data_IF_872034218552
#
_entry.id   IF_872034218552
#
_cell.length_a   1.000
_cell.length_b   1.000
_cell.length_c   1.000
_cell.angle_alpha   90.00
_cell.angle_beta   90.00
_cell.angle_gamma   90.00
#
_symmetry.space_group_name_H-M   'P 1'
#
loop_
_entity.id
_entity.type
_entity.pdbx_description
1 polymer ?
#
# COMPACT_ATOMS: atom_id res chain seq x y z
N UNK A 1 19.66 10.87 35.13
CA UNK A 1 19.95 9.34 33.67
C UNK A 1 18.35 9.84 33.11
N UNK A 2 18.58 10.57 32.35
CA UNK A 2 17.35 10.68 31.09
C UNK A 2 17.48 10.77 29.84
N UNK A 3 18.47 10.56 29.16
CA UNK A 3 18.96 10.45 27.75
C UNK A 3 18.38 9.21 26.87
N UNK A 4 17.18 9.01 26.69
CA UNK A 4 16.80 7.44 26.02
C UNK A 4 15.46 8.01 25.89
N UNK A 5 14.65 8.74 25.56
CA UNK A 5 13.12 9.05 24.96
C UNK A 5 12.66 10.04 24.16
N UNK A 6 13.27 11.26 23.95
CA UNK A 6 13.33 11.85 22.31
C UNK A 6 12.90 11.17 21.11
N UNK A 7 13.83 10.51 20.49
CA UNK A 7 14.22 9.78 19.35
C UNK A 7 13.17 8.59 19.09
N UNK A 8 12.64 7.74 20.46
CA UNK A 8 11.43 6.84 20.56
C UNK A 8 9.85 7.84 20.38
N UNK A 9 9.69 8.85 21.49
CA UNK A 9 8.76 9.38 21.27
C UNK A 9 8.38 10.06 20.00
N UNK A 10 9.39 10.40 19.32
CA UNK A 10 9.27 11.27 17.55
C UNK A 10 8.76 10.08 16.59
N UNK A 11 9.62 9.25 16.74
CA UNK A 11 9.27 7.65 15.93
C UNK A 11 7.73 7.41 16.15
N UNK A 12 6.82 7.06 17.19
CA UNK A 12 5.97 6.87 18.18
C UNK A 12 4.81 8.29 17.31
N UNK A 13 5.44 9.11 17.71
CA UNK A 13 4.34 10.02 16.97
C UNK A 13 4.04 10.66 15.50
N UNK A 14 5.17 9.92 15.12
CA UNK A 14 5.59 9.55 13.32
C UNK A 14 4.44 8.48 12.78
N UNK A 15 4.82 7.36 13.59
CA UNK A 15 4.19 5.96 13.10
C UNK A 15 2.54 6.34 13.39
N UNK A 16 2.10 7.37 14.95
CA UNK A 16 0.50 7.88 15.12
C UNK A 16 -0.14 8.41 13.61
N UNK A 17 0.98 8.88 13.10
CA UNK A 17 0.19 9.49 12.02
C UNK A 17 -1.24 8.58 11.10
N UNK A 18 -2.34 8.91 11.03
CA UNK A 18 -3.28 7.91 10.36
C UNK A 18 -2.88 7.23 9.22
N UNK A 19 -2.03 8.13 8.48
CA UNK A 19 -1.76 7.73 7.17
C UNK A 19 -0.41 6.96 7.17
N UNK A 20 0.57 7.17 8.07
CA UNK A 20 1.65 5.97 8.11
C UNK A 20 1.48 4.56 8.40
N UNK A 21 0.29 4.89 9.20
CA UNK A 21 0.07 3.55 10.23
C UNK A 21 -0.60 2.85 8.87
N UNK A 22 -1.77 2.99 8.11
CA UNK A 22 -2.56 2.57 7.14
C UNK A 22 -1.39 2.02 6.40
N UNK A 23 -0.64 3.02 5.72
CA UNK A 23 0.20 2.39 4.88
C UNK A 23 1.27 1.45 5.33
N UNK A 24 1.87 1.02 6.28
CA UNK A 24 2.62 0.01 7.07
C UNK A 24 1.39 -1.05 6.97
N UNK A 25 0.37 -1.08 7.12
CA UNK A 25 -0.88 -2.26 7.08
C UNK A 25 -1.13 -2.62 6.19
N UNK A 26 -1.25 -1.77 4.65
CA UNK A 26 -1.26 -2.08 3.71
C UNK A 26 0.30 -3.17 3.14
N UNK A 27 1.57 -2.54 3.59
CA UNK A 27 2.84 -3.16 3.14
C UNK A 27 2.96 -4.56 3.87
N UNK A 28 2.44 -5.14 5.13
CA UNK A 28 2.57 -6.08 6.05
C UNK A 28 1.24 -6.80 5.19
N UNK A 29 0.32 -6.56 4.78
CA UNK A 29 -0.77 -7.22 3.98
C UNK A 29 0.18 -7.80 2.25
N UNK A 30 0.65 -6.71 1.84
CA UNK A 30 1.49 -7.55 0.87
C UNK A 30 2.35 -8.17 0.81
N UNK A 31 2.99 -8.25 1.94
CA UNK A 31 4.01 -8.83 2.49
C UNK A 31 3.32 -10.53 2.54
N UNK A 32 2.53 -10.43 3.16
CA UNK A 32 1.76 -11.74 3.93
C UNK A 32 1.71 -12.33 2.52
N UNK A 33 0.64 -11.89 1.80
CA UNK A 33 0.43 -12.34 0.39
C UNK A 33 1.39 -13.12 -0.46
N UNK A 34 2.54 -12.21 -0.63
CA UNK A 34 3.58 -12.66 -1.10
C UNK A 34 4.43 -14.17 -0.61
N UNK A 35 4.31 -13.47 0.63
CA UNK A 35 5.17 -14.58 1.56
C UNK A 35 3.98 -16.27 1.37
N UNK A 36 2.68 -16.21 1.52
CA UNK A 36 1.50 -17.23 1.08
C UNK A 36 2.24 -17.78 -0.23
N UNK A 37 2.26 -16.92 -1.42
CA UNK A 37 2.51 -17.14 -2.79
C UNK A 37 3.27 -18.36 -2.99
N UNK A 38 4.52 -17.49 -2.80
CA UNK A 38 6.09 -17.65 -2.93
C UNK A 38 6.20 -18.97 -1.90
N UNK A 39 5.91 -19.10 -1.43
CA UNK A 39 6.31 -20.56 -0.37
C UNK A 39 5.17 -21.55 -0.49
N UNK A 40 4.16 -21.56 -0.53
CA UNK A 40 2.73 -22.55 -0.95
C UNK A 40 2.14 -22.29 -2.16
N UNK A 41 2.18 -21.32 -2.66
CA UNK A 41 1.48 -21.14 -4.22
C UNK A 41 2.08 -22.22 -5.16
N UNK A 42 2.98 -22.94 -5.14
CA UNK A 42 3.59 -23.71 -6.19
C UNK A 42 3.65 -25.40 -5.33
N UNK A 43 3.07 -26.22 -5.58
CA UNK A 43 2.91 -27.54 -5.29
C UNK A 43 3.08 -28.36 -5.78
N UNK A 44 4.07 -29.37 -5.00
CA UNK A 44 5.37 -30.66 -5.57
C UNK A 44 4.18 -31.78 -5.55
N UNK A 45 4.03 -32.77 -6.59
CA UNK A 45 3.46 -33.41 -6.64
C UNK A 45 4.48 -34.86 -6.50
N UNK A 46 4.38 -35.92 -6.11
CA UNK A 46 5.82 -37.00 -6.26
C UNK A 46 5.45 -37.67 -7.26
N UNK A 47 3.83 -37.87 -8.18
CA UNK A 47 3.61 -38.33 -9.37
C UNK A 47 3.89 -37.25 -10.66
N UNK A 48 4.02 -35.86 -10.11
CA UNK A 48 4.26 -35.33 -11.18
C UNK A 48 5.73 -34.42 -11.52
N UNK A 49 6.50 -34.40 -12.15
CA UNK A 49 7.64 -33.38 -12.39
C UNK A 49 7.51 -31.90 -12.53
N UNK A 50 6.59 -31.38 -12.34
CA UNK A 50 6.62 -29.79 -12.46
C UNK A 50 5.49 -29.39 -11.54
N UNK A 51 5.84 -28.78 -10.99
CA UNK A 51 5.42 -27.68 -10.00
C UNK A 51 4.20 -27.14 -10.20
N UNK A 52 3.08 -27.31 -9.64
CA UNK A 52 1.75 -26.81 -10.58
C UNK A 52 1.32 -25.68 -9.36
N UNK A 53 0.61 -24.41 -9.81
CA UNK A 53 0.06 -23.14 -9.06
C UNK A 53 -0.84 -23.95 -8.23
N UNK A 54 -1.19 -23.33 -6.61
CA UNK A 54 -2.55 -24.17 -5.85
C UNK A 54 -3.84 -23.63 -6.36
N UNK A 55 -3.49 -22.58 -7.47
CA UNK A 55 -5.05 -22.03 -7.92
C UNK A 55 -5.49 -22.55 -9.16
N UNK A 56 -6.17 -23.82 -8.84
CA UNK A 56 -7.07 -24.33 -10.09
C UNK A 56 -5.44 -24.60 -11.38
N UNK A 57 -4.47 -25.25 -10.94
CA UNK A 57 -3.41 -25.47 -11.65
C UNK A 57 -2.89 -24.25 -12.65
N UNK A 58 -3.35 -23.35 -12.34
CA UNK A 58 -3.01 -22.20 -13.64
C UNK A 58 -2.12 -21.65 -13.25
N UNK A 59 -1.02 -21.34 -13.49
CA UNK A 59 0.23 -20.85 -13.33
C UNK A 59 0.01 -19.02 -13.22
N UNK A 60 -0.45 -18.96 -14.04
CA UNK A 60 -0.89 -17.63 -14.58
C UNK A 60 -1.90 -16.65 -13.62
N UNK A 61 -2.53 -17.46 -12.43
CA UNK A 61 -3.08 -17.13 -11.21
C UNK A 61 -1.66 -16.62 -10.02
N UNK A 62 -1.05 -17.71 -9.81
CA UNK A 62 0.42 -17.71 -9.18
C UNK A 62 0.97 -16.69 -9.76
N UNK A 63 1.16 -16.37 -11.11
CA UNK A 63 2.70 -15.30 -11.46
C UNK A 63 1.91 -13.81 -11.59
N UNK A 64 0.26 -14.01 -11.23
CA UNK A 64 -0.39 -12.76 -11.25
C UNK A 64 -0.45 -12.20 -9.87
N UNK A 65 -0.34 -13.12 -8.65
CA UNK A 65 -0.33 -12.93 -7.45
C UNK A 65 0.98 -12.40 -6.83
N UNK A 66 1.78 -13.14 -7.01
CA UNK A 66 3.12 -12.87 -7.11
C UNK A 66 3.27 -11.90 -7.70
N UNK A 67 3.33 -11.69 -8.69
CA UNK A 67 3.68 -10.20 -9.61
C UNK A 67 3.05 -8.87 -8.57
N UNK A 68 2.24 -8.95 -8.53
CA UNK A 68 1.34 -7.96 -7.81
C UNK A 68 1.75 -7.32 -6.63
N UNK A 69 1.87 -8.35 -5.81
CA UNK A 69 1.74 -8.35 -4.30
C UNK A 69 3.47 -8.09 -3.89
N UNK A 70 4.12 -8.28 -5.17
CA UNK A 70 5.91 -7.90 -5.30
C UNK A 70 5.86 -6.58 -5.46
N UNK A 71 5.01 -5.76 -6.61
CA UNK A 71 5.00 -4.33 -6.99
C UNK A 71 4.35 -3.68 -6.12
N UNK A 72 3.24 -4.40 -5.22
CA UNK A 72 2.49 -3.23 -4.13
C UNK A 72 3.65 -3.29 -3.02
N UNK A 73 4.52 -4.46 -2.66
CA UNK A 73 5.07 -4.51 -1.56
C UNK A 73 6.41 -3.34 -1.91
N UNK A 74 6.89 -3.08 -3.04
CA UNK A 74 7.94 -1.96 -3.38
C UNK A 74 7.54 -0.71 -3.35
N UNK A 75 6.39 -0.29 -3.95
CA UNK A 75 5.53 0.58 -4.06
C UNK A 75 5.37 1.40 -2.70
N UNK A 76 4.95 0.26 -1.85
CA UNK A 76 4.13 1.33 -0.55
C UNK A 76 5.53 1.49 0.25
N UNK A 77 7.11 0.31 0.38
CA UNK A 77 7.93 0.89 0.44
C UNK A 77 8.66 2.01 -0.01
N UNK A 78 8.58 2.26 -1.08
CA UNK A 78 8.69 4.21 -1.94
C UNK A 78 8.15 4.75 -0.71
N UNK A 79 6.73 4.47 -0.77
CA UNK A 79 5.92 5.60 -0.53
C UNK A 79 6.07 5.90 1.05
N UNK A 80 6.36 4.99 1.89
CA UNK A 80 6.91 5.31 3.33
C UNK A 80 8.18 5.35 3.12
N UNK A 81 9.00 5.80 2.83
CA UNK A 81 10.28 6.74 2.55
C UNK A 81 10.14 8.15 2.10
N UNK A 82 8.94 8.03 1.36
CA UNK A 82 8.44 9.27 0.79
C UNK A 82 7.78 10.00 1.99
N UNK A 83 7.10 9.02 2.71
CA UNK A 83 6.35 9.71 3.83
C UNK A 83 7.48 10.50 4.99
N UNK A 84 8.41 9.25 5.33
CA UNK A 84 9.37 9.89 6.53
C UNK A 84 10.43 11.30 6.08
N UNK A 85 10.21 11.64 4.56
CA UNK A 85 11.21 12.67 3.93
C UNK A 85 10.06 13.72 3.81
N UNK A 86 8.68 13.51 3.55
CA UNK A 86 7.88 14.57 2.87
C UNK A 86 7.72 15.95 4.11
N UNK A 87 8.10 15.71 5.56
CA UNK A 87 8.26 17.26 6.33
C UNK A 87 9.19 18.12 5.80
N UNK A 88 10.20 17.50 5.03
CA UNK A 88 11.03 17.93 4.65
C UNK A 88 11.29 18.72 3.27
N UNK A 89 10.44 18.44 2.68
CA UNK A 89 9.89 19.04 1.52
C UNK A 89 9.72 20.25 1.29
N UNK A 90 10.53 21.50 1.25
CA UNK A 90 9.85 22.64 1.09
C UNK A 90 8.68 23.29 -0.23
N UNK A 91 9.07 22.75 -1.10
CA UNK A 91 7.90 23.27 -2.01
C UNK A 91 6.84 23.05 -1.97
N UNK A 92 5.97 23.47 -2.01
CA UNK A 92 4.47 23.33 -1.75
C UNK A 92 4.05 22.13 -2.89
N UNK A 93 4.83 23.18 -4.55
CA UNK A 93 4.01 22.31 -5.71
C UNK A 93 4.63 21.16 -5.41
N UNK A 94 5.83 20.17 -5.18
CA UNK A 94 6.40 19.43 -4.88
C UNK A 94 5.35 18.33 -3.93
N UNK A 95 4.80 19.03 -3.05
CA UNK A 95 4.08 18.32 -1.93
C UNK A 95 2.79 17.73 -2.27
N UNK A 96 2.23 18.82 -3.16
CA UNK A 96 1.21 18.55 -4.19
C UNK A 96 1.32 17.34 -5.08
N UNK A 97 2.48 17.48 -5.96
CA UNK A 97 2.66 16.49 -6.89
C UNK A 97 3.04 14.90 -6.08
N UNK A 98 3.64 15.32 -5.02
CA UNK A 98 3.56 13.53 -4.10
C UNK A 98 2.13 13.30 -3.63
N UNK A 99 1.58 14.10 -3.06
CA UNK A 99 -0.07 13.39 -2.57
C UNK A 99 -0.57 13.18 -3.58
N UNK A 100 -0.80 13.75 -4.87
CA UNK A 100 -1.61 13.66 -5.76
C UNK A 100 -1.07 12.11 -6.25
N UNK A 101 0.02 11.60 -6.77
CA UNK A 101 0.64 10.58 -7.08
C UNK A 101 0.17 9.43 -5.84
N UNK A 102 0.33 9.68 -4.74
CA UNK A 102 -0.12 8.93 -3.60
C UNK A 102 -1.30 8.60 -3.61
N UNK A 103 -2.70 9.52 -4.14
CA UNK A 103 -4.22 9.21 -4.13
C UNK A 103 -3.79 8.46 -5.42
N UNK A 104 -3.74 8.36 -6.67
CA UNK A 104 -3.76 7.96 -7.68
C UNK A 104 -2.99 5.84 -7.41
N UNK A 105 -1.74 6.32 -6.96
CA UNK A 105 -1.81 4.90 -7.01
C UNK A 105 -2.32 3.93 -5.64
N UNK A 106 -2.38 4.75 -4.81
CA UNK A 106 -3.56 4.19 -3.63
C UNK A 106 -5.25 3.36 -4.18
N UNK A 107 -5.70 4.46 -4.99
CA UNK A 107 -7.06 4.06 -5.56
C UNK A 107 -6.39 2.89 -6.65
N UNK A 108 -5.19 3.18 -7.71
CA UNK A 108 -5.05 1.99 -8.51
C UNK A 108 -4.76 0.72 -7.70
N UNK A 109 -3.81 0.28 -6.45
CA UNK A 109 -3.82 -0.97 -5.95
C UNK A 109 -5.36 -1.73 -5.47
N UNK A 110 -6.17 -0.50 -4.70
CA UNK A 110 -7.30 -0.96 -4.60
C UNK A 110 -8.17 -1.65 -5.49
N UNK A 111 -8.09 -1.08 -6.95
CA UNK A 111 -8.66 -2.13 -8.34
C UNK A 111 -8.11 -3.16 -8.16
N UNK A 112 -6.95 -3.00 -7.93
CA UNK A 112 -5.54 -4.09 -8.56
C UNK A 112 -6.27 -5.13 -7.41
N UNK A 113 -6.44 -4.83 -6.15
CA UNK A 113 -6.85 -5.59 -4.76
C UNK A 113 -8.15 -6.39 -5.30
N UNK A 114 -9.04 -6.13 -5.59
CA UNK A 114 -10.70 -6.01 -6.03
C UNK A 114 -10.49 -7.25 -7.46
N UNK A 115 -9.55 -7.01 -8.12
CA UNK A 115 -9.38 -8.13 -9.67
C UNK A 115 -9.01 -9.20 -9.04
N UNK A 116 -7.56 -9.14 -8.22
CA UNK A 116 -7.07 -10.24 -7.73
C UNK A 116 -7.73 -11.15 -7.07
N UNK A 117 -8.55 -10.41 -5.45
CA UNK A 117 -9.37 -11.21 -5.09
C UNK A 117 -10.54 -11.77 -5.85
N UNK A 118 -11.54 -11.15 -6.93
CA UNK A 118 -12.23 -12.04 -7.55
C UNK A 118 -11.56 -13.23 -8.31
N UNK A 119 -10.56 -12.47 -8.65
CA UNK A 119 -9.70 -13.41 -9.75
C UNK A 119 -9.54 -15.23 -8.49
N UNK A 120 -8.72 -14.93 -8.40
CA UNK A 120 -7.95 -15.89 -6.99
C UNK A 120 -9.27 -16.49 -6.32
N UNK A 121 -10.43 -16.17 -5.79
CA UNK A 121 -11.07 -16.68 -5.04
C UNK A 121 -12.10 -17.52 -6.40
N UNK A 122 -12.29 -16.87 -7.58
CA UNK A 122 -12.97 -18.22 -8.39
C UNK A 122 -11.87 -19.30 -9.18
N UNK A 123 -10.35 -19.00 -9.17
CA UNK A 123 -9.63 -20.33 -9.28
C UNK A 123 -9.52 -20.76 -8.30
N UNK A 124 -9.60 -20.60 -6.54
CA UNK A 124 -9.39 -21.55 -6.29
C UNK A 124 -10.96 -22.10 -5.38
N UNK A 125 -12.09 -21.64 -6.25
CA UNK A 125 -13.31 -22.43 -6.01
C UNK A 125 -13.63 -23.51 -6.99
N UNK A 126 -12.85 -23.57 -7.86
CA UNK A 126 -12.29 -24.50 -8.76
C UNK A 126 -11.19 -25.22 -8.45
N UNK A 127 -10.43 -25.12 -7.53
CA UNK A 127 -9.16 -25.96 -7.34
C UNK A 127 -9.75 -27.20 -6.64
N UNK A 128 -8.83 -28.61 -6.69
CA UNK A 128 -8.93 -29.98 -6.40
C UNK A 128 -8.63 -30.20 -4.72
N UNK A 129 -9.62 -30.76 -4.18
CA UNK A 129 -8.97 -31.31 -3.07
C UNK A 129 -7.30 -32.08 -2.68
N UNK A 130 -7.61 -32.91 -4.16
CA UNK A 130 -6.39 -33.81 -3.91
C UNK A 130 -4.67 -32.97 -4.74
N UNK A 131 -5.17 -32.11 -5.07
CA UNK A 131 -4.39 -30.83 -4.92
C UNK A 131 -3.40 -30.47 -4.29
N UNK A 132 -3.63 -30.55 -3.17
CA UNK A 132 -3.11 -29.98 -1.61
C UNK A 132 -2.67 -31.41 -0.59
N UNK A 133 -1.95 -32.23 -0.94
CA UNK A 133 -1.81 -33.39 -0.01
C UNK A 133 -1.31 -33.47 1.64
N UNK A 134 -0.69 -32.11 1.10
CA UNK A 134 -0.15 -31.38 2.88
C UNK A 134 -0.58 -30.14 3.14
N UNK A 135 -2.33 -30.07 2.98
CA UNK A 135 -3.29 -29.08 3.58
C UNK A 135 -2.83 -27.92 3.72
N UNK A 136 -0.97 -27.43 3.53
CA UNK A 136 -0.77 -26.57 4.15
C UNK A 136 -0.87 -25.32 2.46
N UNK A 137 -1.05 -26.02 1.38
CA UNK A 137 -1.21 -24.96 0.33
C UNK A 137 -2.73 -24.72 0.09
N UNK A 138 -3.41 -24.89 0.53
CA UNK A 138 -4.89 -24.71 0.61
C UNK A 138 -5.13 -23.33 2.04
N UNK A 139 -4.06 -23.88 2.96
CA UNK A 139 -4.32 -22.92 3.91
C UNK A 139 -3.60 -21.43 3.73
N UNK A 140 -2.52 -21.53 2.83
CA UNK A 140 -2.08 -20.58 2.08
C UNK A 140 -2.77 -19.48 0.65
N UNK A 141 -3.69 -20.24 0.21
CA UNK A 141 -4.34 -20.16 -0.67
C UNK A 141 -5.47 -19.30 -0.27
N UNK A 142 -6.36 -20.03 0.87
CA UNK A 142 -7.41 -19.12 1.74
C UNK A 142 -6.28 -17.90 2.58
N UNK A 143 -5.60 -17.95 2.69
CA UNK A 143 -5.04 -16.95 3.34
C UNK A 143 -4.31 -15.80 2.33
N UNK A 144 -3.93 -15.65 1.31
CA UNK A 144 -4.18 -14.80 0.78
C UNK A 144 -4.97 -14.40 0.07
N UNK A 145 -6.04 -14.91 -0.22
CA UNK A 145 -7.47 -14.63 -0.97
C UNK A 145 -7.98 -13.80 -0.42
N UNK A 146 -8.31 -13.55 1.45
CA UNK A 146 -8.53 -12.90 3.02
C UNK A 146 -7.92 -12.10 2.89
N UNK A 147 -6.09 -11.77 2.26
CA UNK A 147 -5.57 -10.65 2.72
C UNK A 147 -6.20 -9.89 1.28
N UNK A 148 -5.95 -10.27 0.06
CA UNK A 148 -6.30 -9.55 -0.71
C UNK A 148 -7.68 -8.97 -0.53
N UNK A 149 -8.94 -9.68 -0.25
CA UNK A 149 -10.04 -8.87 0.01
C UNK A 149 -9.81 -7.82 1.18
N UNK A 150 -8.96 -7.97 2.46
CA UNK A 150 -9.01 -6.60 3.12
C UNK A 150 -7.86 -5.63 2.89
N UNK A 151 -6.68 -5.96 1.89
CA UNK A 151 -6.22 -5.07 1.39
C UNK A 151 -7.09 -4.08 0.23
N UNK A 152 -8.05 -4.32 -0.31
CA UNK A 152 -9.04 -3.54 -0.70
C UNK A 152 -9.63 -2.36 -0.05
N UNK A 153 -9.93 -2.68 1.03
CA UNK A 153 -10.68 -1.46 2.27
C UNK A 153 -9.55 -0.65 2.76
N UNK A 154 -7.76 -1.45 2.74
CA UNK A 154 -7.27 -0.97 3.55
C UNK A 154 -6.29 0.10 2.81
N UNK A 155 -6.36 -0.12 1.34
CA UNK A 155 -5.95 0.75 -0.15
C UNK A 155 -7.51 1.90 0.03
N UNK A 156 -8.29 1.34 -0.05
CA UNK A 156 -9.61 2.44 -0.07
C UNK A 156 -9.74 3.67 0.89
N UNK A 157 -9.70 3.41 2.37
CA UNK A 157 -9.17 4.10 3.19
C UNK A 157 -7.79 4.91 2.87
N UNK A 158 -7.13 4.53 2.84
CA UNK A 158 -5.81 4.97 2.67
C UNK A 158 -5.91 6.20 1.04
N UNK A 159 -6.81 5.42 -0.10
CA UNK A 159 -6.72 6.55 -0.73
C UNK A 159 -7.45 8.13 -0.11
N UNK A 160 -8.77 7.58 0.49
CA UNK A 160 -9.38 8.90 1.46
C UNK A 160 -8.28 9.35 1.91
N UNK A 161 -7.86 9.02 2.64
CA UNK A 161 -6.75 9.80 3.85
C UNK A 161 -6.30 10.47 3.09
N UNK A 162 -5.47 10.07 2.19
CA UNK A 162 -4.46 10.48 0.56
C UNK A 162 -5.37 11.82 0.10
N UNK A 163 -6.80 11.93 -0.13
CA UNK A 163 -7.42 12.94 -0.81
C UNK A 163 -8.00 13.90 0.18
N UNK A 164 -7.62 13.73 1.32
CA UNK A 164 -8.17 14.76 2.54
C UNK A 164 -6.56 15.53 2.88
N UNK A 165 -5.47 14.91 3.29
CA UNK A 165 -4.41 15.48 2.87
C UNK A 165 -3.64 16.17 1.49
N UNK A 166 -4.26 15.69 0.50
CA UNK A 166 -4.18 16.84 -0.58
C UNK A 166 -5.45 17.83 -0.88
N UNK A 167 -6.07 17.84 0.22
CA UNK A 167 -7.01 19.05 0.21
C UNK A 167 -6.02 19.69 0.99
N UNK A 168 -5.74 19.43 2.39
CA UNK A 168 -4.88 20.26 2.70
C UNK A 168 -3.85 21.08 2.19
N UNK A 169 -3.13 20.44 1.51
CA UNK A 169 -1.83 20.72 0.86
C UNK A 169 -2.64 21.89 -0.16
N UNK A 170 -3.28 21.42 -0.90
CA UNK A 170 -4.05 22.77 -1.99
C UNK A 170 -4.74 24.00 -1.34
N UNK A 171 -5.06 23.79 -0.06
CA UNK A 171 -5.76 25.07 0.65
C UNK A 171 -4.17 25.76 1.23
N UNK A 172 -3.21 25.13 1.04
CA UNK A 172 -2.32 25.95 1.79
C UNK A 172 -1.27 26.51 0.51
N UNK A 173 -1.58 25.78 -0.46
CA UNK A 173 -1.02 26.31 -2.31
C UNK A 173 -1.89 27.65 -2.52
N UNK A 174 -3.32 27.71 -1.83
CA UNK A 174 -4.04 29.19 -2.22
C UNK A 174 -3.35 30.36 -1.22
N UNK A 175 -3.37 29.51 -0.13
CA UNK A 175 -3.15 30.78 1.11
C UNK A 175 -1.77 31.76 0.72
N UNK A 176 -0.47 30.79 0.32
CA UNK A 176 0.83 30.97 -0.18
C UNK A 176 0.90 31.88 -1.28
N UNK A 177 -0.20 31.85 -2.31
CA UNK A 177 -0.70 32.49 -3.49
C UNK A 177 -0.91 33.53 -3.17
N UNK A 178 -2.38 33.89 -2.13
CA UNK A 178 -3.13 35.27 -1.62
C UNK A 178 -1.80 35.72 -0.86
N UNK A 179 -1.22 35.28 0.08
CA UNK A 179 0.13 36.39 0.31
C UNK A 179 0.90 36.95 -0.39
N UNK A 180 1.27 36.45 -1.55
CA UNK A 180 2.34 36.82 -2.27
C UNK A 180 1.44 38.09 -3.37
N UNK A 181 0.17 38.09 -3.65
CA UNK A 181 -0.28 38.72 -4.17
C UNK A 181 -0.45 40.01 -3.20
N UNK A 182 -1.19 39.93 -2.56
CA UNK A 182 -1.26 41.39 -1.11
C UNK A 182 0.36 41.89 -1.31
N UNK A 183 1.55 40.82 -1.15
CA UNK A 183 3.05 41.86 -0.83
C UNK A 183 3.13 42.91 -2.37
N UNK A 184 2.53 42.00 -3.41
CA UNK A 184 2.58 42.80 -4.84
C UNK A 184 1.79 43.96 -4.70
N UNK A 185 1.17 44.28 -4.22
CA UNK A 185 -0.21 45.23 -3.79
C UNK A 185 0.03 46.36 -2.98
N UNK A 186 0.70 45.70 -1.77
CA UNK A 186 0.86 46.71 -0.83
C UNK A 186 2.19 46.67 0.28
N UNK A 187 3.17 47.44 -0.11
CA UNK A 187 4.65 47.75 -0.05
C UNK A 187 4.76 47.70 1.42
N UNK A 188 4.17 47.24 2.27
CA UNK A 188 3.82 47.16 3.37
C UNK A 188 3.61 45.86 4.73
N UNK A 189 4.56 45.20 4.90
CA UNK A 189 4.86 43.79 5.34
C UNK A 189 3.74 43.85 6.52
N UNK A 190 2.49 42.68 6.15
CA UNK A 190 1.91 42.31 7.41
C UNK A 190 2.26 40.87 7.61
N UNK A 191 2.02 40.14 8.48
CA UNK A 191 2.19 39.28 9.37
C UNK A 191 1.57 38.44 8.73
N UNK A 192 1.97 37.65 7.41
CA UNK A 192 1.84 35.84 7.23
C UNK A 192 2.42 35.30 8.37
N UNK A 193 1.84 34.49 8.92
CA UNK A 193 2.80 33.59 9.79
C UNK A 193 2.29 31.99 8.95
#
# INVERSE_FOLDING_TARGET
MQQQSIGSFELLTFIQQPHTGLRILCWLFSLVILGCIANEGQINRPDEVQKFCIFNRNQNACNYALGMASLAFIWCLLFLAIDVHFPQISSIKHRKKVVLADVGTSAFWSFVWFVGFCFLANQWQVSRVEDDPLRSGGDAARAAITFCFFSIFSWAVLTHVSLLRLRSVCFQEEYEQLCTQQHTHTHTPSHCV
#
